data_IF_002537051097
#
_entry.id   IF_002537051097
#
_cell.length_a   1.000
_cell.length_b   1.000
_cell.length_c   1.000
_cell.angle_alpha   90.00
_cell.angle_beta   90.00
_cell.angle_gamma   90.00
#
_symmetry.space_group_name_H-M   'P 1'
#
loop_
_entity.id
_entity.type
_entity.pdbx_description
1 polymer ?
#
# COMPACT_ATOMS: atom_id res chain seq x y z
N UNK A 1 17.83 -12.99 -13.81
CA UNK A 1 17.69 -11.40 -13.66
C UNK A 1 17.23 -10.69 -15.16
N UNK A 2 15.89 -9.92 -15.09
CA UNK A 2 15.53 -9.69 -16.60
C UNK A 2 16.64 -8.24 -16.78
N UNK A 3 17.14 -8.40 -18.17
CA UNK A 3 18.21 -7.01 -18.03
C UNK A 3 17.72 -5.81 -18.81
N UNK A 4 16.00 -5.40 -19.16
CA UNK A 4 15.40 -4.70 -20.36
C UNK A 4 14.29 -4.11 -19.05
N UNK A 5 14.12 -3.07 -18.43
CA UNK A 5 13.22 -2.39 -18.03
C UNK A 5 12.53 -0.90 -18.73
N UNK A 6 11.01 -1.62 -19.48
CA UNK A 6 10.75 -0.80 -20.17
C UNK A 6 9.66 -0.23 -19.53
N UNK A 7 9.08 1.27 -19.45
CA UNK A 7 8.82 2.24 -18.59
C UNK A 7 7.36 2.81 -19.55
N UNK A 8 5.69 2.24 -19.54
CA UNK A 8 5.14 2.76 -20.34
C UNK A 8 4.71 3.94 -19.48
N UNK A 9 4.68 5.65 -19.93
CA UNK A 9 4.24 6.92 -18.79
C UNK A 9 5.50 7.09 -18.91
N UNK A 10 6.57 6.95 -19.27
CA UNK A 10 7.95 7.28 -18.85
C UNK A 10 8.23 9.04 -18.12
N UNK A 11 7.11 9.39 -19.09
CA UNK A 11 7.18 10.83 -18.92
C UNK A 11 6.07 11.62 -17.49
N UNK A 12 5.76 10.63 -16.63
CA UNK A 12 5.14 10.77 -15.58
C UNK A 12 6.06 11.15 -14.06
N UNK A 13 4.99 11.57 -13.67
CA UNK A 13 5.31 11.74 -11.86
C UNK A 13 6.12 10.77 -11.29
N UNK A 14 5.28 9.45 -11.44
CA UNK A 14 5.88 8.21 -10.68
C UNK A 14 6.68 7.91 -11.23
N UNK A 15 7.17 7.83 -12.35
CA UNK A 15 8.71 7.68 -12.88
C UNK A 15 9.79 8.57 -12.44
N UNK A 16 9.23 10.04 -12.43
CA UNK A 16 10.73 10.78 -12.10
C UNK A 16 10.84 10.68 -10.55
N UNK A 17 9.71 10.51 -9.57
CA UNK A 17 9.76 10.75 -8.41
C UNK A 17 10.22 9.22 -7.56
N UNK A 18 9.72 8.18 -8.14
CA UNK A 18 10.17 7.15 -7.66
C UNK A 18 10.66 6.11 -8.16
N UNK A 19 10.73 5.63 -9.50
CA UNK A 19 11.35 4.60 -10.03
C UNK A 19 12.62 5.48 -10.61
N UNK A 20 12.46 6.13 -10.63
CA UNK A 20 14.45 6.40 -11.03
C UNK A 20 15.36 7.20 -9.90
N UNK A 21 14.65 7.51 -8.93
CA UNK A 21 15.27 7.36 -7.54
C UNK A 21 15.59 5.89 -7.25
N UNK A 22 14.49 5.23 -7.11
CA UNK A 22 14.98 3.78 -6.96
C UNK A 22 16.07 3.09 -8.03
N UNK A 23 16.09 3.37 -9.10
CA UNK A 23 17.24 2.91 -9.58
C UNK A 23 18.45 3.23 -9.52
N UNK A 24 18.48 4.25 -9.82
CA UNK A 24 19.41 5.22 -9.00
C UNK A 24 20.26 4.41 -7.90
N UNK A 25 19.23 4.52 -6.85
CA UNK A 25 19.84 3.51 -5.53
C UNK A 25 20.41 2.11 -5.70
N UNK A 26 19.43 1.50 -6.40
CA UNK A 26 20.02 -0.25 -7.04
C UNK A 26 21.07 -0.16 -7.52
N UNK A 27 21.60 1.34 -8.34
CA UNK A 27 22.88 0.91 -9.35
C UNK A 27 24.04 0.89 -8.36
N UNK A 28 23.61 1.89 -7.54
CA UNK A 28 24.65 2.47 -6.23
C UNK A 28 25.05 1.27 -5.29
N UNK A 29 24.16 0.58 -4.99
CA UNK A 29 24.01 -0.84 -4.37
C UNK A 29 24.45 -2.20 -5.37
N UNK A 30 24.89 -1.94 -6.16
CA UNK A 30 25.57 -2.70 -7.34
C UNK A 30 24.17 -4.08 -7.26
N UNK A 31 23.14 -3.80 -7.20
CA UNK A 31 21.97 -4.49 -7.61
C UNK A 31 21.14 -4.76 -8.61
N UNK A 32 21.40 -3.70 -9.43
CA UNK A 32 21.49 -4.14 -11.09
C UNK A 32 21.75 -4.95 -11.82
N UNK A 33 21.41 -5.74 -12.59
CA UNK A 33 22.21 -6.46 -13.66
C UNK A 33 23.43 -5.87 -14.48
N UNK A 34 24.18 -6.97 -15.03
CA UNK A 34 25.26 -6.05 -16.02
C UNK A 34 24.50 -6.19 -17.44
N UNK A 35 24.83 -5.02 -17.83
CA UNK A 35 23.86 -4.90 -19.17
C UNK A 35 22.85 -3.99 -18.69
N UNK A 36 21.96 -3.66 -17.56
CA UNK A 36 20.96 -3.15 -16.96
C UNK A 36 20.67 -2.30 -18.44
N UNK A 37 19.39 -2.09 -19.09
CA UNK A 37 19.11 -0.94 -19.48
C UNK A 37 17.48 -0.50 -19.91
N UNK A 38 17.30 0.34 -19.53
CA UNK A 38 15.65 1.36 -19.53
C UNK A 38 15.46 1.77 -20.75
N UNK A 39 13.91 1.52 -21.02
CA UNK A 39 13.39 2.34 -22.27
C UNK A 39 12.66 3.02 -21.98
N UNK A 40 12.02 4.42 -21.91
CA UNK A 40 11.28 5.36 -21.59
C UNK A 40 10.26 5.02 -22.43
N UNK A 41 8.91 4.99 -22.64
CA UNK A 41 7.95 4.86 -23.60
C UNK A 41 6.88 6.08 -23.06
N UNK A 42 6.33 7.28 -23.78
CA UNK A 42 5.61 8.22 -23.81
C UNK A 42 5.15 8.80 -24.99
N UNK A 43 3.92 9.71 -24.84
CA UNK A 43 3.39 10.45 -26.06
C UNK A 43 4.13 11.95 -26.14
N UNK A 44 5.05 12.36 -25.06
CA UNK A 44 5.11 13.53 -25.21
C UNK A 44 6.49 13.90 -26.57
N UNK A 45 6.41 14.91 -27.03
CA UNK A 45 7.04 14.81 -28.16
C UNK A 45 8.83 15.29 -27.71
N UNK A 46 9.04 14.41 -26.85
CA UNK A 46 10.53 14.47 -26.85
C UNK A 46 11.25 13.95 -26.91
N UNK A 47 12.83 14.05 -27.49
CA UNK A 47 13.45 13.39 -27.77
C UNK A 47 14.71 12.38 -26.37
N UNK A 48 15.76 11.80 -26.71
CA UNK A 48 16.33 11.28 -25.45
C UNK A 48 17.06 12.13 -25.14
N UNK A 49 17.56 13.31 -25.22
CA UNK A 49 18.49 14.43 -24.89
C UNK A 49 17.54 14.80 -23.99
N UNK A 50 16.79 15.18 -24.28
CA UNK A 50 15.41 16.22 -23.65
C UNK A 50 15.09 15.62 -22.22
N UNK A 51 14.82 14.20 -22.60
CA UNK A 51 14.14 12.88 -21.47
C UNK A 51 15.24 12.65 -19.93
N UNK A 52 16.54 12.40 -21.00
CA UNK A 52 17.94 12.34 -19.70
C UNK A 52 17.92 13.61 -18.92
N UNK A 53 17.32 15.03 -19.52
CA UNK A 53 17.69 16.02 -18.86
C UNK A 53 16.82 16.15 -17.80
N UNK A 54 15.53 16.22 -18.09
CA UNK A 54 14.51 15.95 -17.49
C UNK A 54 14.33 15.24 -16.27
N UNK A 55 14.71 14.12 -16.34
CA UNK A 55 15.45 13.36 -15.33
C UNK A 55 16.06 13.43 -14.14
N UNK A 56 17.10 13.78 -15.26
CA UNK A 56 18.51 14.76 -14.22
C UNK A 56 18.04 16.15 -13.63
N UNK A 57 16.98 16.94 -13.84
CA UNK A 57 16.53 18.10 -13.41
C UNK A 57 15.20 17.18 -11.83
N UNK A 58 15.10 16.16 -11.85
CA UNK A 58 13.87 15.88 -11.15
C UNK A 58 14.75 14.77 -10.08
N UNK A 59 15.69 14.40 -10.58
CA UNK A 59 16.22 13.65 -9.85
C UNK A 59 17.68 14.43 -8.53
N UNK A 60 18.21 15.66 -9.26
CA UNK A 60 18.30 16.68 -8.06
C UNK A 60 17.24 17.16 -7.17
N UNK A 61 16.19 17.72 -7.64
CA UNK A 61 15.27 18.24 -7.17
C UNK A 61 14.92 17.48 -5.67
N UNK A 62 14.59 15.58 -5.99
CA UNK A 62 14.34 14.72 -4.90
C UNK A 62 15.53 14.86 -3.66
N UNK A 63 16.71 15.79 -4.04
CA UNK A 63 17.54 15.41 -2.78
C UNK A 63 18.34 13.85 -2.52
N UNK A 64 17.90 12.99 -3.75
CA UNK A 64 18.64 11.77 -3.94
C UNK A 64 19.76 12.22 -3.46
N UNK A 65 20.84 11.76 -2.69
CA UNK A 65 22.30 11.98 -2.38
C UNK A 65 22.81 10.29 -2.77
N UNK A 66 23.65 11.04 -3.84
CA UNK A 66 24.61 9.74 -4.62
C UNK A 66 25.93 9.97 -5.38
N UNK A 67 26.45 9.38 -5.64
CA UNK A 67 27.71 9.51 -6.27
C UNK A 67 27.50 10.17 -7.59
N UNK A 68 27.93 11.09 -8.12
CA UNK A 68 27.51 12.00 -8.77
C UNK A 68 27.84 11.03 -10.08
N UNK A 69 28.94 10.50 -10.49
CA UNK A 69 29.36 9.57 -11.22
C UNK A 69 28.70 8.67 -11.47
N UNK A 70 28.10 7.89 -10.91
CA UNK A 70 27.13 6.27 -10.93
C UNK A 70 25.55 7.10 -11.43
N UNK A 71 25.03 8.42 -11.47
CA UNK A 71 23.73 8.94 -11.85
C UNK A 71 24.52 9.05 -13.59
N UNK A 72 25.38 9.63 -13.75
CA UNK A 72 25.92 10.16 -14.95
C UNK A 72 25.50 8.77 -15.96
N UNK A 73 26.19 7.61 -15.41
CA UNK A 73 26.66 6.60 -15.96
C UNK A 73 24.67 5.33 -16.31
N UNK A 74 24.42 5.68 -15.29
CA UNK A 74 22.67 4.70 -15.19
C UNK A 74 21.99 5.90 -16.12
N UNK A 75 22.10 7.18 -16.27
CA UNK A 75 21.19 7.87 -17.21
C UNK A 75 21.34 7.56 -18.70
N UNK A 76 22.62 7.46 -18.81
CA UNK A 76 23.43 6.91 -20.15
C UNK A 76 22.97 5.58 -20.43
N UNK A 77 22.14 4.70 -20.08
CA UNK A 77 21.87 3.39 -20.00
C UNK A 77 20.24 3.36 -20.44
N UNK A 78 19.58 4.78 -20.21
CA UNK A 78 18.12 4.74 -20.47
C UNK A 78 18.40 5.57 -22.33
N UNK A 79 17.20 4.99 -22.94
CA UNK A 79 16.73 5.28 -24.35
C UNK A 79 15.00 5.83 -23.89
N UNK A 80 14.56 6.70 -24.99
CA UNK A 80 13.46 7.09 -25.12
C UNK A 80 13.05 6.98 -26.01
N UNK A 81 11.46 6.39 -26.23
CA UNK A 81 10.79 6.45 -27.75
C UNK A 81 9.23 7.16 -27.32
N UNK A 82 9.13 8.09 -28.30
CA UNK A 82 7.97 8.17 -28.61
C UNK A 82 7.00 7.16 -29.46
N UNK A 83 5.93 6.96 -28.27
CA UNK A 83 4.34 6.06 -28.66
C UNK A 83 3.10 6.38 -28.20
N UNK A 84 2.50 5.94 -29.00
CA UNK A 84 1.06 5.34 -28.27
C UNK A 84 0.81 3.94 -27.91
N UNK A 85 1.48 3.68 -26.81
CA UNK A 85 1.22 1.95 -25.99
C UNK A 85 -0.12 1.31 -26.25
N UNK A 86 -1.35 2.26 -26.71
CA UNK A 86 -2.56 1.70 -27.18
C UNK A 86 -2.53 1.47 -27.89
N UNK A 87 -1.61 1.96 -29.17
CA UNK A 87 -1.42 1.04 -30.51
C UNK A 87 -0.14 0.52 -30.77
N UNK A 88 -0.84 -0.54 -30.82
CA UNK A 88 -0.03 -1.98 -31.30
C UNK A 88 1.36 -1.90 -32.25
N UNK A 89 0.89 -1.09 -33.24
CA UNK A 89 2.13 -0.96 -34.36
C UNK A 89 3.07 0.20 -33.88
N UNK A 90 2.67 0.86 -33.16
CA UNK A 90 3.63 1.92 -32.94
C UNK A 90 4.41 1.36 -31.32
N UNK A 91 4.17 0.83 -30.84
CA UNK A 91 4.36 -0.10 -29.89
C UNK A 91 5.48 -1.51 -30.24
N UNK A 92 4.93 -2.22 -31.10
CA UNK A 92 5.72 -2.97 -32.19
C UNK A 92 6.81 -2.52 -32.68
N UNK A 93 6.84 -0.77 -33.13
CA UNK A 93 8.16 -0.12 -33.43
C UNK A 93 9.04 0.35 -32.28
N UNK A 94 8.30 0.78 -31.41
CA UNK A 94 9.50 0.99 -30.00
C UNK A 94 9.72 0.11 -29.25
N UNK A 95 9.64 -1.29 -29.52
CA UNK A 95 10.20 -2.77 -29.22
C UNK A 95 11.29 -3.24 -29.55
N UNK A 96 11.14 -2.96 -31.15
CA UNK A 96 11.91 -3.49 -32.10
C UNK A 96 13.14 -3.84 -31.60
N UNK A 97 13.76 -2.94 -30.93
CA UNK A 97 15.35 -3.13 -30.18
C UNK A 97 15.52 -3.53 -29.21
N UNK A 98 14.68 -3.49 -28.54
CA UNK A 98 14.75 -4.54 -27.21
C UNK A 98 15.03 -6.20 -28.03
N UNK A 99 15.71 -6.80 -27.01
CA UNK A 99 16.51 -7.81 -27.29
C UNK A 99 16.42 -9.18 -26.47
N UNK A 100 15.43 -9.95 -26.00
CA UNK A 100 15.03 -11.04 -24.96
C UNK A 100 13.74 -10.47 -24.12
N UNK A 101 13.47 -10.84 -23.06
CA UNK A 101 12.46 -11.10 -22.22
C UNK A 101 12.73 -9.72 -21.84
N UNK A 102 11.45 -8.85 -21.19
CA UNK A 102 12.03 -7.17 -21.07
C UNK A 102 10.78 -7.10 -19.49
N UNK A 103 10.68 -5.89 -18.91
CA UNK A 103 10.04 -5.92 -17.73
C UNK A 103 9.02 -4.52 -18.25
N UNK A 104 7.40 -4.91 -18.74
CA UNK A 104 7.04 -4.15 -19.20
C UNK A 104 6.13 -3.06 -17.92
N UNK A 105 6.52 -1.59 -17.43
CA UNK A 105 6.05 -1.10 -16.31
C UNK A 105 5.02 -0.28 -16.71
N UNK A 106 3.97 -0.44 -16.39
CA UNK A 106 2.61 0.60 -16.73
C UNK A 106 2.71 1.55 -15.70
N UNK A 107 3.30 2.73 -16.11
CA UNK A 107 3.17 3.91 -15.17
C UNK A 107 2.47 4.73 -15.54
N UNK A 108 1.07 4.30 -15.74
CA UNK A 108 0.15 5.42 -16.55
C UNK A 108 -1.22 4.94 -15.42
N UNK A 109 -2.43 5.71 -15.94
CA UNK A 109 -3.30 5.80 -15.66
C UNK A 109 -4.14 4.75 -15.29
N UNK A 110 -4.95 4.08 -15.04
CA UNK A 110 -5.69 3.05 -15.13
C UNK A 110 -6.91 3.15 -15.97
N UNK A 111 -7.63 3.79 -16.84
CA UNK A 111 -7.96 3.95 -17.94
C UNK A 111 -7.20 3.36 -18.99
N UNK A 112 -5.92 3.14 -18.85
CA UNK A 112 -4.94 2.69 -19.77
C UNK A 112 -3.90 1.36 -19.84
N UNK A 113 -4.85 0.65 -18.52
CA UNK A 113 -4.26 -0.51 -18.07
C UNK A 113 -5.06 -1.54 -19.36
N UNK A 114 -6.01 -1.88 -19.23
CA UNK A 114 -6.27 -2.62 -20.32
C UNK A 114 -6.30 -2.49 -21.84
N UNK A 115 -6.07 -1.32 -22.29
CA UNK A 115 -5.60 -0.70 -23.85
C UNK A 115 -4.42 -1.28 -24.17
N UNK A 116 -3.87 -0.83 -23.17
CA UNK A 116 -2.15 -1.11 -23.03
C UNK A 116 -1.57 -2.42 -23.04
N UNK A 117 -2.15 -3.25 -21.64
CA UNK A 117 -2.80 -5.10 -22.23
C UNK A 117 -2.42 -5.81 -23.19
N UNK A 118 -3.94 -5.44 -23.66
CA UNK A 118 -4.31 -5.30 -25.42
C UNK A 118 -3.20 -5.66 -26.11
N UNK A 119 -2.79 -4.31 -26.55
CA UNK A 119 -1.69 -4.35 -27.42
C UNK A 119 -0.36 -5.00 -26.89
N UNK A 120 -0.02 -5.41 -25.72
CA UNK A 120 1.09 -6.45 -25.04
C UNK A 120 1.11 -7.99 -25.86
N UNK A 121 -0.05 -8.21 -25.37
CA UNK A 121 -1.01 -9.44 -25.64
C UNK A 121 -0.45 -9.71 -27.10
N UNK A 122 -1.28 -9.07 -27.85
CA UNK A 122 -1.49 -8.92 -29.48
C UNK A 122 0.37 -8.64 -30.21
N UNK A 123 0.90 -8.47 -29.23
CA UNK A 123 2.52 -8.56 -29.81
C UNK A 123 3.75 -9.56 -29.52
N UNK A 124 2.63 -10.51 -28.33
CA UNK A 124 3.11 -11.98 -27.66
C UNK A 124 4.92 -11.69 -27.60
N UNK A 125 5.19 -11.18 -26.61
CA UNK A 125 6.31 -10.71 -25.98
C UNK A 125 7.33 -11.96 -25.51
N UNK A 126 8.62 -11.86 -25.44
CA UNK A 126 9.26 -13.44 -25.23
C UNK A 126 8.74 -13.87 -23.89
N UNK A 127 8.99 -15.13 -23.91
CA UNK A 127 8.86 -15.77 -22.81
C UNK A 127 9.46 -15.64 -21.90
N UNK A 128 9.26 -15.42 -20.73
CA UNK A 128 10.07 -14.69 -18.92
C UNK A 128 9.50 -13.16 -19.18
N UNK A 129 8.94 -12.67 -20.18
CA UNK A 129 8.63 -11.35 -20.07
C UNK A 129 7.54 -11.27 -18.44
N UNK A 130 7.55 -9.98 -18.22
CA UNK A 130 6.57 -9.70 -16.93
C UNK A 130 6.17 -8.55 -17.37
N UNK A 131 4.66 -8.26 -16.37
CA UNK A 131 4.17 -7.21 -16.71
C UNK A 131 4.05 -6.26 -15.35
N UNK A 132 4.11 -5.62 -15.20
CA UNK A 132 4.37 -4.82 -13.93
C UNK A 132 3.06 -3.53 -13.75
N UNK A 133 2.01 -3.47 -12.74
CA UNK A 133 0.80 -2.68 -12.93
C UNK A 133 1.04 -2.24 -11.47
N UNK A 134 0.85 -0.57 -11.53
CA UNK A 134 0.23 -0.26 -10.18
C UNK A 134 -1.51 -0.37 -9.75
N UNK A 135 -1.40 0.06 -8.48
CA UNK A 135 -2.55 0.33 -7.89
C UNK A 135 -3.77 1.52 -8.72
N UNK A 136 -4.95 1.28 -9.10
CA UNK A 136 -5.88 0.11 -8.40
C UNK A 136 -6.02 -0.84 -9.77
N UNK A 137 -6.40 -2.12 -9.27
CA UNK A 137 -6.37 -3.25 -9.37
C UNK A 137 -7.82 -3.29 -9.70
N UNK A 138 -8.81 -2.59 -10.88
CA UNK A 138 -9.90 -2.38 -11.31
C UNK A 138 -10.43 -1.44 -10.03
N UNK A 139 -11.77 -1.32 -10.51
CA UNK A 139 -12.57 -0.06 -9.64
C UNK A 139 -13.74 -1.05 -8.95
N UNK A 140 -13.95 -2.33 -9.46
CA UNK A 140 -14.58 -2.70 -8.28
C UNK A 140 -14.35 -4.91 -8.60
N UNK A 141 -15.06 -5.22 -8.05
CA UNK A 141 -14.60 -6.66 -8.24
C UNK A 141 -14.68 -7.65 -10.10
N UNK A 142 -15.66 -6.77 -10.32
CA UNK A 142 -16.27 -7.42 -11.70
C UNK A 142 -14.80 -6.56 -13.10
N UNK A 143 -14.61 -5.43 -12.73
CA UNK A 143 -13.58 -4.81 -13.51
C UNK A 143 -12.14 -5.00 -13.29
N UNK A 144 -11.68 -5.94 -12.04
CA UNK A 144 -10.35 -6.74 -11.07
C UNK A 144 -10.54 -8.10 -11.99
N UNK A 145 -11.69 -8.86 -12.29
CA UNK A 145 -11.89 -10.41 -12.84
C UNK A 145 -11.17 -10.28 -14.18
N UNK A 146 -12.04 -9.10 -14.83
CA UNK A 146 -11.55 -8.73 -16.35
C UNK A 146 -10.26 -8.44 -16.69
N UNK A 147 -9.48 -7.59 -15.13
CA UNK A 147 -8.43 -7.07 -15.95
C UNK A 147 -7.49 -8.46 -15.53
N UNK A 148 -7.56 -9.44 -14.72
CA UNK A 148 -6.82 -10.35 -14.57
C UNK A 148 -6.67 -11.67 -15.94
N UNK A 149 -8.24 -11.79 -16.28
CA UNK A 149 -8.68 -12.69 -17.43
C UNK A 149 -7.43 -12.20 -18.76
N UNK A 150 -7.71 -10.84 -18.76
CA UNK A 150 -6.92 -10.32 -19.99
C UNK A 150 -5.51 -10.26 -19.97
N UNK A 151 -4.68 -10.03 -18.25
CA UNK A 151 -3.45 -10.46 -17.54
C UNK A 151 -3.13 -11.72 -18.18
N UNK A 152 -3.79 -12.88 -17.77
CA UNK A 152 -3.70 -14.04 -18.08
C UNK A 152 -3.67 -14.84 -19.33
N UNK A 153 -3.97 -13.86 -20.89
CA UNK A 153 -3.78 -14.45 -21.55
C UNK A 153 -2.21 -14.39 -22.28
N UNK A 154 -1.45 -13.45 -22.25
CA UNK A 154 -0.16 -13.95 -22.26
C UNK A 154 1.00 -14.44 -21.04
N UNK A 155 0.35 -13.56 -19.70
CA UNK A 155 1.04 -13.57 -18.83
C UNK A 155 0.46 -14.98 -17.34
N UNK A 156 1.75 -15.83 -17.66
CA UNK A 156 1.75 -16.44 -16.15
C UNK A 156 1.87 -15.82 -14.94
N UNK A 157 0.54 -16.13 -14.04
CA UNK A 157 0.63 -15.49 -12.89
C UNK A 157 1.93 -15.30 -11.58
N UNK A 158 2.96 -15.73 -11.92
CA UNK A 158 4.22 -15.46 -11.58
C UNK A 158 4.90 -14.01 -12.57
N UNK A 159 4.75 -14.34 -13.39
CA UNK A 159 4.81 -12.80 -14.27
C UNK A 159 4.09 -12.02 -14.58
N UNK A 160 3.19 -11.61 -13.36
CA UNK A 160 1.85 -10.33 -13.21
C UNK A 160 3.00 -10.06 -11.78
N UNK A 161 3.09 -8.72 -11.94
CA UNK A 161 3.54 -7.66 -10.56
C UNK A 161 2.51 -7.10 -10.78
N UNK A 162 1.72 -6.96 -9.74
CA UNK A 162 0.73 -5.69 -8.57
C UNK A 162 1.21 -5.08 -7.67
N UNK A 163 1.50 -4.20 -7.84
CA UNK A 163 2.31 -3.73 -6.89
C UNK A 163 1.42 -2.89 -6.05
N UNK A 164 1.86 -3.15 -4.63
CA UNK A 164 1.60 -2.25 -3.27
C UNK A 164 2.79 -1.85 -2.23
N UNK A 165 3.12 -0.77 -2.82
CA UNK A 165 4.54 -0.40 -1.92
C UNK A 165 4.25 0.01 -0.60
N UNK A 166 3.18 -0.56 -0.02
CA UNK A 166 3.40 -0.96 2.08
C UNK A 166 4.47 -2.41 1.72
N UNK A 167 3.65 -3.07 0.89
CA UNK A 167 4.83 -4.74 1.20
C UNK A 167 6.04 -4.33 1.13
N UNK A 168 6.74 -3.04 0.37
CA UNK A 168 8.25 -2.95 0.33
C UNK A 168 8.61 -2.05 1.33
N UNK A 169 7.93 -1.86 2.59
CA UNK A 169 8.43 -1.00 3.64
C UNK A 169 8.92 -2.56 4.88
N UNK A 170 9.98 -1.82 5.43
CA UNK A 170 10.51 -2.29 5.93
C UNK A 170 9.85 -3.50 7.47
N UNK A 171 8.94 -2.03 7.93
CA UNK A 171 8.08 -2.27 9.19
C UNK A 171 7.14 -3.39 8.88
N UNK A 172 6.89 -3.41 7.21
CA UNK A 172 5.47 -4.18 7.30
C UNK A 172 6.37 -5.53 7.19
N UNK A 173 7.73 -5.93 6.78
CA UNK A 173 8.25 -7.08 6.55
C UNK A 173 8.52 -7.59 8.10
N UNK A 174 9.04 -6.95 9.05
CA UNK A 174 9.00 -6.94 10.01
C UNK A 174 8.03 -7.69 11.07
N UNK A 175 6.73 -7.65 10.54
CA UNK A 175 5.62 -8.18 11.37
C UNK A 175 6.05 -9.78 10.93
N UNK A 176 6.63 -10.25 9.96
CA UNK A 176 6.87 -12.18 9.66
C UNK A 176 7.81 -12.41 10.48
N UNK A 177 8.87 -11.62 10.70
CA UNK A 177 9.92 -11.55 11.88
C UNK A 177 9.43 -12.02 13.47
N UNK A 178 8.61 -10.80 13.42
CA UNK A 178 8.11 -10.41 14.76
C UNK A 178 7.45 -11.68 15.15
N UNK A 179 6.09 -12.28 14.34
CA UNK A 179 5.31 -13.14 14.60
C UNK A 179 5.91 -14.62 14.56
N UNK A 180 6.49 -14.87 13.84
CA UNK A 180 7.52 -16.23 13.53
C UNK A 180 8.74 -16.45 13.84
N UNK A 181 9.34 -15.52 14.14
CA UNK A 181 10.44 -16.02 14.61
C UNK A 181 11.03 -15.73 15.80
N UNK A 182 9.48 -15.04 16.72
CA UNK A 182 9.37 -15.01 18.33
C UNK A 182 8.44 -16.00 19.63
N UNK A 183 8.89 -17.18 20.12
CA UNK A 183 8.12 -18.18 20.85
C UNK A 183 7.42 -17.34 21.31
N UNK A 184 7.45 -16.70 22.26
CA UNK A 184 6.89 -15.31 22.72
C UNK A 184 5.26 -15.23 22.33
N UNK A 185 5.39 -14.68 21.41
CA UNK A 185 4.52 -13.88 20.05
C UNK A 185 3.13 -14.63 20.15
N UNK A 186 3.45 -16.50 19.27
CA UNK A 186 2.93 -16.85 18.25
C UNK A 186 1.41 -17.52 19.74
N UNK A 187 1.72 -17.95 20.54
CA UNK A 187 0.96 -18.91 21.36
C UNK A 187 -0.25 -17.29 21.97
N UNK A 188 -0.05 -16.16 22.01
CA UNK A 188 -0.81 -14.96 22.27
C UNK A 188 -1.45 -14.73 21.01
N UNK A 189 -1.16 -15.08 19.74
CA UNK A 189 -1.83 -14.84 18.42
C UNK A 189 -2.81 -15.13 18.23
N UNK A 190 -4.02 -14.52 19.00
CA UNK A 190 -5.24 -15.18 18.86
C UNK A 190 -6.55 -14.56 19.85
N UNK A 191 -7.45 -14.96 19.68
CA UNK A 191 -8.88 -15.11 20.19
C UNK A 191 -8.62 -14.65 21.49
N UNK A 192 -8.29 -15.82 22.12
CA UNK A 192 -7.64 -15.62 23.61
C UNK A 192 -6.92 -14.89 24.55
N UNK A 193 -6.25 -14.41 23.60
CA UNK A 193 -5.50 -13.07 23.73
C UNK A 193 -5.74 -11.99 23.63
N UNK A 194 -6.21 -11.77 22.32
CA UNK A 194 -6.35 -10.57 21.57
C UNK A 194 -7.57 -10.14 21.81
N UNK A 195 -7.80 -8.98 21.92
CA UNK A 195 -9.14 -7.93 21.97
C UNK A 195 -9.77 -8.14 21.38
N UNK A 196 -8.96 -7.04 20.48
CA UNK A 196 -8.98 -6.27 18.85
C UNK A 196 -8.14 -5.88 18.66
N UNK A 197 -7.90 -5.40 17.10
CA UNK A 197 -6.54 -5.19 16.19
C UNK A 197 -7.22 -3.84 15.43
N UNK A 198 -6.19 -2.53 15.58
CA UNK A 198 -6.44 -1.25 14.87
C UNK A 198 -5.03 -1.61 13.64
N UNK A 199 -5.35 -0.84 12.66
CA UNK A 199 -4.91 -0.52 11.81
C UNK A 199 -4.85 0.72 11.09
N UNK A 200 -4.28 1.55 11.85
CA UNK A 200 -4.22 3.27 11.11
C UNK A 200 -3.45 3.83 10.58
N UNK A 201 -3.91 4.44 9.35
CA UNK A 201 -3.47 5.70 8.47
C UNK A 201 -3.75 6.82 8.36
N UNK A 202 -3.44 7.65 9.18
CA UNK A 202 -3.92 9.12 9.67
C UNK A 202 -2.75 10.24 9.10
N UNK A 203 -3.53 11.10 8.50
CA UNK A 203 -2.36 11.93 7.51
C UNK A 203 -3.23 13.41 7.74
N UNK A 204 -2.05 14.29 8.29
CA UNK A 204 -1.94 16.15 8.20
C UNK A 204 -2.10 16.63 6.69
N UNK A 205 -1.80 15.31 5.61
CA UNK A 205 -1.82 15.93 4.48
C UNK A 205 -3.33 15.87 3.92
N UNK A 206 -3.28 17.08 3.08
CA UNK A 206 -4.60 17.33 2.40
C UNK A 206 -4.35 16.72 0.70
N UNK A 207 -6.07 16.73 0.56
CA UNK A 207 -6.13 16.16 -1.47
C UNK A 207 -5.29 17.53 -1.94
N UNK A 208 -4.79 18.27 -1.60
CA UNK A 208 -3.93 19.92 -2.44
C UNK A 208 -3.48 19.13 -3.72
N UNK A 209 -3.25 19.83 -4.69
CA UNK A 209 -2.57 19.13 -6.43
C UNK A 209 -3.19 17.55 -6.75
N UNK A 210 -3.86 17.05 -6.01
CA UNK A 210 -4.15 15.90 -6.29
C UNK A 210 -5.96 15.90 -6.20
N UNK A 211 -6.64 16.25 -5.78
CA UNK A 211 -8.07 16.08 -5.11
C UNK A 211 -8.96 16.25 -6.24
N UNK A 212 -8.72 16.56 -7.88
CA UNK A 212 -9.61 15.80 -8.97
C UNK A 212 -9.54 14.53 -8.96
N UNK A 213 -8.20 13.61 -9.13
CA UNK A 213 -8.02 12.10 -8.98
C UNK A 213 -8.81 11.84 -7.92
N UNK A 214 -8.49 12.28 -6.56
CA UNK A 214 -8.62 11.29 -5.45
C UNK A 214 -10.49 11.70 -5.44
N UNK A 215 -10.90 12.54 -5.81
CA UNK A 215 -12.25 12.75 -5.93
C UNK A 215 -12.78 11.52 -6.89
N UNK A 216 -12.39 10.88 -7.62
CA UNK A 216 -12.83 9.23 -8.09
C UNK A 216 -12.93 8.60 -7.64
N UNK A 217 -11.83 8.33 -6.34
CA UNK A 217 -11.30 6.96 -5.68
C UNK A 217 -12.23 6.99 -4.16
N UNK A 218 -11.81 8.14 -3.56
CA UNK A 218 -12.25 8.84 -1.70
C UNK A 218 -11.07 7.33 -1.20
N UNK A 219 -11.39 7.57 0.19
CA UNK A 219 -10.33 7.09 1.13
C UNK A 219 -10.32 5.93 1.57
N UNK A 220 -11.50 5.23 1.25
CA UNK A 220 -11.80 3.88 1.07
C UNK A 220 -11.05 2.35 0.11
N UNK A 221 -11.30 3.10 -1.06
CA UNK A 221 -10.51 2.58 -2.47
C UNK A 221 -8.88 2.96 -1.89
N UNK A 222 -9.05 4.40 -1.91
CA UNK A 222 -7.05 5.01 -1.61
C UNK A 222 -6.37 4.06 -0.98
N UNK A 223 -6.63 3.75 0.34
CA UNK A 223 -5.95 3.43 1.20
C UNK A 223 -6.87 1.93 2.41
N UNK A 224 -7.79 1.46 2.02
CA UNK A 224 -8.69 0.61 2.99
C UNK A 224 -8.58 -0.86 1.83
N UNK A 225 -8.97 -0.71 0.72
CA UNK A 225 -8.98 -1.86 -0.37
C UNK A 225 -7.52 -2.35 -0.60
N UNK A 226 -6.83 -1.33 -0.60
CA UNK A 226 -5.22 -2.19 -0.83
C UNK A 226 -4.57 -2.20 0.94
N UNK A 227 -3.52 -1.34 1.10
CA UNK A 227 -3.09 -1.09 2.03
C UNK A 227 -3.29 -1.32 3.08
N UNK A 228 -4.36 -1.40 3.91
CA UNK A 228 -4.36 -1.40 5.18
C UNK A 228 -5.33 -3.41 4.95
N UNK A 229 -6.21 -3.41 4.03
CA UNK A 229 -6.21 -5.28 3.70
C UNK A 229 -5.15 -5.57 3.63
N UNK A 230 -4.10 -5.50 2.94
CA UNK A 230 -2.87 -6.10 2.79
C UNK A 230 -2.27 -5.87 4.29
N UNK A 231 -2.30 -5.15 5.17
CA UNK A 231 -1.73 -5.04 6.43
C UNK A 231 -2.32 -5.81 7.69
N UNK A 232 -3.06 -6.40 7.44
CA UNK A 232 -4.87 -7.14 7.83
C UNK A 232 -4.05 -8.78 7.46
N UNK A 233 -4.52 -8.99 6.00
CA UNK A 233 -3.71 -10.42 5.57
C UNK A 233 -2.13 -10.65 6.79
N UNK A 234 -1.31 -9.78 6.75
CA UNK A 234 0.05 -10.19 7.38
C UNK A 234 -0.13 -10.27 8.60
N UNK A 235 -0.74 -9.44 9.44
CA UNK A 235 -1.42 -9.76 10.91
C UNK A 235 -1.91 -10.76 11.02
N UNK A 236 -2.97 -11.32 10.11
CA UNK A 236 -4.21 -11.94 10.49
C UNK A 236 -3.32 -13.68 10.00
N UNK A 237 -3.07 -13.70 9.11
CA UNK A 237 -2.56 -15.14 8.96
C UNK A 237 -2.36 -15.79 9.21
N UNK A 238 -1.94 -17.56 9.27
CA UNK A 238 -2.03 -18.41 9.98
C UNK A 238 -0.07 -18.61 9.72
N UNK A 239 0.45 -19.15 10.62
CA UNK A 239 1.82 -19.82 10.65
C UNK A 239 2.82 -20.10 9.79
N UNK A 240 3.35 -19.26 8.78
CA UNK A 240 4.01 -20.06 7.30
C UNK A 240 5.10 -21.49 7.58
N UNK A 241 5.21 -22.47 6.97
CA UNK A 241 5.66 -23.68 7.08
C UNK A 241 7.38 -23.22 6.21
N UNK A 242 6.82 -22.10 5.19
CA UNK A 242 8.41 -21.42 4.45
C UNK A 242 8.01 -20.04 3.78
N UNK A 243 9.31 -19.36 3.80
CA UNK A 243 8.70 -18.02 3.47
C UNK A 243 9.07 -17.89 1.51
N UNK A 244 8.01 -18.21 1.04
CA UNK A 244 8.39 -18.64 -0.51
C UNK A 244 7.05 -17.54 -0.95
N UNK A 245 7.01 -17.93 -1.99
CA UNK A 245 5.50 -17.21 -3.11
C UNK A 245 4.83 -17.66 -2.94
N UNK A 246 4.50 -18.75 -3.01
CA UNK A 246 3.53 -19.60 -2.91
C UNK A 246 2.83 -19.52 -1.71
N UNK A 247 3.25 -19.92 -0.56
CA UNK A 247 3.23 -19.98 0.43
C UNK A 247 2.66 -18.65 1.42
N UNK A 248 3.18 -17.91 1.20
CA UNK A 248 2.75 -16.42 1.61
C UNK A 248 1.28 -15.64 1.35
N UNK A 249 1.66 -16.17 -0.29
CA UNK A 249 0.18 -15.39 -0.89
C UNK A 249 -0.67 -16.58 -0.34
N UNK A 250 -0.55 -17.72 -0.30
CA UNK A 250 -1.87 -18.38 -0.32
C UNK A 250 -2.23 -18.67 1.22
N UNK A 251 -1.53 -17.76 2.24
CA UNK A 251 -1.96 -17.42 3.33
C UNK A 251 -2.93 -16.04 3.74
N UNK A 252 -2.05 -15.19 3.22
CA UNK A 252 -2.74 -13.74 3.08
C UNK A 252 -4.24 -13.72 2.62
N UNK A 253 -4.48 -14.67 1.36
CA UNK A 253 -5.60 -14.95 0.93
C UNK A 253 -6.76 -15.99 1.44
N UNK A 254 -6.09 -16.93 2.11
CA UNK A 254 -7.02 -17.36 3.20
C UNK A 254 -7.61 -16.97 4.19
N UNK A 255 -7.42 -15.51 4.83
CA UNK A 255 -7.50 -14.86 5.71
C UNK A 255 -8.40 -13.78 4.82
N UNK A 256 -7.79 -13.29 3.59
CA UNK A 256 -9.09 -12.53 2.70
C UNK A 256 -10.76 -13.06 2.57
N UNK A 257 -10.65 -14.46 2.32
CA UNK A 257 -11.60 -15.28 1.87
C UNK A 257 -12.16 -15.26 3.07
N UNK A 258 -11.29 -15.71 4.52
CA UNK A 258 -12.14 -15.61 5.49
C UNK A 258 -13.17 -14.15 6.37
N UNK A 259 -12.32 -12.88 5.85
CA UNK A 259 -13.46 -11.50 6.06
C UNK A 259 -14.48 -11.58 6.02
N UNK A 260 -15.03 -11.80 6.69
CA UNK A 260 -16.73 -11.71 6.70
C UNK A 260 -17.08 -10.47 5.81
N UNK A 261 -18.30 -10.88 4.91
CA UNK A 261 -18.79 -9.86 3.90
C UNK A 261 -19.46 -9.14 5.05
N UNK A 262 -19.77 -8.07 4.88
CA UNK A 262 -20.96 -6.88 5.45
C UNK A 262 -21.91 -6.75 4.71
N UNK A 263 -22.88 -7.22 5.63
CA UNK A 263 -24.46 -6.89 5.14
C UNK A 263 -25.09 -5.55 5.13
N UNK A 264 -25.42 -5.45 4.00
CA UNK A 264 -26.19 -4.41 4.04
C UNK A 264 -27.07 -2.94 5.61
N UNK A 265 -27.31 -4.01 6.09
CA UNK A 265 -27.68 -3.22 7.71
C UNK A 265 -26.67 -3.39 8.82
N UNK A 266 -25.54 -4.28 8.72
CA UNK A 266 -24.13 -4.23 9.25
C UNK A 266 -23.53 -2.86 8.65
N UNK A 267 -23.37 -2.46 7.80
CA UNK A 267 -22.46 -1.53 6.85
C UNK A 267 -22.91 -0.07 8.34
N UNK A 268 -24.14 0.37 7.81
CA UNK A 268 -24.24 1.35 9.20
C UNK A 268 -23.37 1.18 10.29
N UNK A 269 -23.61 0.16 10.84
CA UNK A 269 -23.34 0.12 12.50
C UNK A 269 -21.47 -0.09 12.65
N UNK A 270 -21.39 -0.84 11.39
CA UNK A 270 -19.45 -1.29 11.33
C UNK A 270 -18.21 0.01 10.93
N UNK A 271 -19.34 0.96 10.03
CA UNK A 271 -18.36 1.47 9.12
C UNK A 271 -19.49 3.47 9.24
N UNK A 272 -17.62 4.07 9.30
CA UNK A 272 -17.82 5.57 9.26
C UNK A 272 -17.31 6.18 7.97
N UNK A 273 -17.98 7.25 7.53
CA UNK A 273 -17.24 7.19 6.68
C UNK A 273 -17.66 9.44 6.51
N UNK A 274 -15.96 10.37 6.61
CA UNK A 274 -16.19 11.71 6.54
C UNK A 274 -15.46 12.42 5.08
N UNK A 275 -15.83 13.82 5.37
CA UNK A 275 -14.88 14.76 4.56
C UNK A 275 -14.49 15.82 5.83
N UNK A 276 -13.68 16.31 5.39
CA UNK A 276 -13.17 17.79 6.28
C UNK A 276 -13.29 19.01 5.59
N UNK A 277 -13.70 19.68 6.31
CA UNK A 277 -14.39 20.70 6.52
C UNK A 277 -13.02 21.87 6.46
N UNK A 278 -13.66 23.34 6.49
CA UNK A 278 -12.31 24.65 6.91
C UNK A 278 -11.70 24.33 8.10
N UNK A 279 -10.72 24.17 8.25
CA UNK A 279 -9.93 24.23 9.65
C UNK A 279 -8.58 24.44 9.45
N UNK A 280 -7.74 24.12 10.59
CA UNK A 280 -6.30 24.70 11.00
C UNK A 280 -5.49 23.64 10.75
N UNK A 281 -4.09 23.12 10.68
CA UNK A 281 -2.89 22.07 10.59
C UNK A 281 -1.73 23.18 10.94
N UNK A 282 -1.17 22.54 11.53
CA UNK A 282 0.23 23.42 12.32
C UNK A 282 -0.06 24.57 12.17
N UNK A 283 -0.85 25.48 12.01
CA UNK A 283 -1.01 26.78 12.16
C UNK A 283 -1.50 27.32 10.51
N UNK A 284 -1.55 26.87 9.51
CA UNK A 284 -2.30 26.88 8.19
C UNK A 284 -3.39 26.85 8.01
N UNK A 285 -4.16 27.64 7.21
CA UNK A 285 -5.21 27.35 7.24
C UNK A 285 -5.87 26.52 5.91
N UNK A 286 -6.93 25.60 6.14
CA UNK A 286 -7.35 24.61 5.50
C UNK A 286 -8.22 25.30 4.82
N UNK A 287 -8.50 25.39 3.39
CA UNK A 287 -9.67 25.06 2.65
C UNK A 287 -10.23 24.31 2.87
N UNK A 288 -12.01 24.24 2.51
CA UNK A 288 -12.89 22.92 2.86
C UNK A 288 -12.66 21.97 1.52
N UNK A 289 -12.51 20.50 2.25
CA UNK A 289 -12.37 19.74 0.29
C UNK A 289 -13.31 19.99 -0.65
N UNK A 290 -14.13 20.55 -0.66
CA UNK A 290 -15.21 20.88 -1.36
C UNK A 290 -15.22 22.42 -2.49
N UNK A 291 -14.06 22.95 -1.99
CA UNK A 291 -13.71 23.99 -2.24
C UNK A 291 -12.38 23.78 -3.14
N UNK A 292 -11.65 22.52 -3.04
CA UNK A 292 -10.40 22.09 -3.91
C UNK A 292 -10.76 22.48 -5.21
N UNK A 293 -9.80 22.39 -6.06
CA UNK A 293 -9.82 22.71 -7.13
C UNK A 293 -10.13 21.13 -8.03
N UNK A 294 -11.29 20.94 -9.00
CA UNK A 294 -11.18 19.93 -9.70
C UNK A 294 -12.10 18.76 -8.71
N UNK A 295 -12.53 19.34 -6.87
CA UNK A 295 -13.80 18.37 -6.54
C UNK A 295 -15.70 18.35 -6.99
N UNK A 296 -16.06 17.47 -7.70
CA UNK A 296 -17.22 17.64 -7.71
C UNK A 296 -18.38 17.46 -6.40
N UNK A 297 -18.84 18.01 -5.82
CA UNK A 297 -19.24 18.11 -4.28
C UNK A 297 -20.69 16.55 -4.31
N UNK A 298 -21.28 16.74 -5.68
CA UNK A 298 -22.36 15.71 -5.86
C UNK A 298 -21.63 14.30 -5.77
N UNK A 299 -20.37 13.67 -5.98
CA UNK A 299 -19.91 12.59 -5.83
C UNK A 299 -19.75 12.16 -4.17
N UNK A 300 -20.48 13.27 -3.13
CA UNK A 300 -20.18 12.65 -1.43
C UNK A 300 -19.01 12.03 -1.48
N UNK A 301 -17.59 12.38 -2.30
CA UNK A 301 -16.32 11.43 -1.99
C UNK A 301 -15.67 12.05 -0.21
N UNK A 302 -15.71 11.06 0.50
CA UNK A 302 -14.87 10.88 1.67
C UNK A 302 -13.58 11.25 2.00
N UNK A 303 -13.34 11.62 2.44
CA UNK A 303 -11.93 12.04 2.87
C UNK A 303 -11.36 11.36 4.20
N UNK A 304 -12.00 10.32 4.70
CA UNK A 304 -12.18 10.19 6.15
C UNK A 304 -12.96 7.94 5.77
N UNK A 305 -12.00 7.43 5.90
CA UNK A 305 -12.96 6.53 6.34
C UNK A 305 -12.49 5.32 7.47
N UNK A 306 -13.66 4.46 8.22
CA UNK A 306 -13.09 3.76 9.02
C UNK A 306 -13.93 2.29 8.87
N UNK A 307 -13.65 1.51 9.10
CA UNK A 307 -14.21 0.24 8.61
C UNK A 307 -13.39 -0.86 9.77
N UNK A 308 -15.14 -1.54 10.75
CA UNK A 308 -14.57 -2.66 11.86
C UNK A 308 -15.12 -3.71 10.72
N UNK A 309 -13.70 -4.65 10.35
CA UNK A 309 -14.01 -5.81 10.07
C UNK A 309 -14.01 -7.91 11.35
N UNK A 310 -14.64 -8.38 10.65
CA UNK A 310 -14.89 -9.97 11.53
C UNK A 310 -14.13 -10.96 10.24
N UNK A 311 -13.09 -11.49 11.19
CA UNK A 311 -12.53 -12.84 10.22
C UNK A 311 -13.07 -13.91 10.90
N UNK A 312 -13.53 -14.77 10.17
CA UNK A 312 -14.63 -15.74 10.22
C UNK A 312 -13.77 -17.14 10.17
N UNK A 313 -12.51 -17.05 11.22
CA UNK A 313 -11.68 -18.43 11.44
C UNK A 313 -11.64 -19.09 12.98
N UNK A 314 -10.83 -19.80 13.20
CA UNK A 314 -10.91 -19.87 14.67
C UNK A 314 -10.29 -18.89 15.69
N UNK A 315 -9.01 -18.83 14.47
CA UNK A 315 -8.17 -17.80 14.86
C UNK A 315 -8.81 -16.43 16.02
N UNK A 316 -9.65 -15.99 14.61
CA UNK A 316 -10.14 -14.61 15.42
C UNK A 316 -11.51 -14.35 15.52
N UNK A 317 -12.00 -15.83 15.69
CA UNK A 317 -13.69 -15.17 15.74
C UNK A 317 -14.07 -14.39 17.00
N UNK A 318 -14.96 -13.53 16.84
CA UNK A 318 -14.92 -12.32 18.21
C UNK A 318 -14.01 -11.23 18.00
N UNK A 319 -12.65 -11.42 17.25
CA UNK A 319 -12.31 -10.47 17.43
C UNK A 319 -12.35 -9.23 16.39
N UNK A 320 -12.59 -7.76 17.10
CA UNK A 320 -12.88 -6.46 15.56
C UNK A 320 -11.93 -6.59 15.40
N UNK A 321 -11.63 -6.14 13.68
CA UNK A 321 -10.22 -5.67 13.23
C UNK A 321 -10.56 -4.48 12.77
N UNK A 322 -10.11 -2.94 12.85
CA UNK A 322 -10.41 -1.79 12.55
C UNK A 322 -9.29 -1.37 11.73
N UNK A 323 -9.97 -0.93 10.26
CA UNK A 323 -9.19 -0.06 9.87
C UNK A 323 -9.54 1.17 9.62
N UNK A 324 -8.60 1.79 9.42
CA UNK A 324 -9.22 3.78 9.28
C UNK A 324 -7.91 4.34 8.61
N UNK A 325 -8.18 5.17 8.20
CA UNK A 325 -7.46 6.33 7.19
C UNK A 325 -8.32 7.43 7.17
N UNK A 326 -7.70 8.76 7.24
CA UNK A 326 -7.86 10.51 7.09
C UNK A 326 -7.26 10.75 6.77
N UNK A 327 -7.31 11.58 5.67
CA UNK A 327 -6.77 13.68 5.51
C UNK A 327 -7.32 14.59 6.16
N UNK A 328 -5.92 15.54 6.03
CA UNK A 328 -6.38 16.84 6.61
C UNK A 328 -6.64 15.95 8.29
N UNK A 329 -5.94 15.44 9.09
CA UNK A 329 -6.00 14.64 10.43
C UNK A 329 -4.97 15.53 11.34
N UNK A 330 -5.44 16.20 12.46
CA UNK A 330 -4.45 16.81 13.62
C UNK A 330 -3.27 16.59 13.58
N UNK A 331 -2.69 15.19 13.43
CA UNK A 331 -1.51 14.39 13.66
C UNK A 331 -1.64 13.18 12.39
N UNK A 332 -0.25 12.49 12.11
CA UNK A 332 -0.04 11.89 11.67
C UNK A 332 0.02 10.34 12.20
N UNK A 333 -0.71 9.04 11.89
CA UNK A 333 -0.51 7.91 12.58
C UNK A 333 -0.98 6.95 11.86
N UNK A 334 0.60 6.60 11.80
CA UNK A 334 1.17 5.22 10.85
C UNK A 334 1.33 3.63 11.22
N UNK A 335 0.42 2.97 12.27
CA UNK A 335 0.11 2.32 13.11
C UNK A 335 -0.37 1.05 12.99
N UNK A 336 -0.22 0.02 13.12
CA UNK A 336 -0.91 -1.45 13.69
C UNK A 336 -0.32 -1.34 15.00
N UNK A 337 -1.80 -1.76 15.62
CA UNK A 337 -2.10 -1.82 16.84
C UNK A 337 -2.59 -3.21 17.41
N UNK A 338 -1.87 -4.15 18.31
CA UNK A 338 -2.62 -5.27 18.62
C UNK A 338 -2.85 -5.07 20.04
N UNK A 339 -4.18 -5.10 20.73
CA UNK A 339 -4.64 -4.56 22.30
C UNK A 339 -5.12 -6.05 22.83
N UNK A 340 -4.48 -6.45 23.90
CA UNK A 340 -4.10 -7.62 24.17
C UNK A 340 -5.73 -7.14 25.27
N UNK A 341 -6.16 -9.06 25.92
CA UNK A 341 -7.18 -8.75 26.81
C UNK A 341 -6.75 -8.49 28.11
N UNK A 342 -7.49 -7.89 28.89
CA UNK A 342 -6.58 -7.96 30.50
C UNK A 342 -6.88 -9.40 31.36
N UNK A 343 -6.06 -9.19 32.15
CA UNK A 343 -5.44 -9.97 33.01
C UNK A 343 -6.52 -11.18 33.43
N UNK A 344 -7.14 -12.25 33.67
CA UNK A 344 -8.66 -13.10 34.30
C UNK A 344 -8.51 -12.28 35.87
N UNK A 345 -7.40 -12.65 36.37
CA UNK A 345 -7.51 -12.29 38.15
C UNK A 345 -6.23 -10.96 38.24
N UNK A 346 -6.36 -10.58 39.24
CA UNK A 346 -5.50 -9.43 39.81
C UNK A 346 -5.71 -9.51 41.46
N UNK A 347 -4.82 -9.93 41.91
CA UNK A 347 -3.85 -10.03 43.49
C UNK A 347 -3.75 -8.52 44.21
N UNK A 348 -3.41 -7.41 42.90
CA UNK A 348 -3.35 -6.18 43.71
C UNK A 348 -4.85 -5.58 43.99
N UNK A 349 -4.31 -4.73 44.87
CA UNK A 349 -5.31 -4.03 45.97
C UNK A 349 -6.41 -3.42 44.82
N UNK A 350 -7.79 -3.46 45.38
CA UNK A 350 -8.70 -2.51 44.21
C UNK A 350 -8.62 -1.50 43.74
N UNK A 351 -7.62 -0.58 43.81
CA UNK A 351 -7.43 0.51 43.25
C UNK A 351 -7.03 0.29 42.06
N UNK A 352 -6.02 -0.62 42.36
CA UNK A 352 -5.03 -1.34 40.95
C UNK A 352 -5.75 -1.60 39.66
N UNK A 353 -5.72 -0.58 38.90
CA UNK A 353 -6.08 -1.02 37.55
C UNK A 353 -5.40 -1.12 36.48
N UNK A 354 -4.89 -2.54 35.81
CA UNK A 354 -3.69 -2.23 34.80
C UNK A 354 -4.36 -1.66 33.44
N UNK A 355 -3.31 -1.45 32.93
CA UNK A 355 -3.55 -1.01 31.27
C UNK A 355 -3.64 -1.98 30.69
N UNK A 356 -4.19 -2.71 29.62
CA UNK A 356 -3.86 -4.12 29.49
C UNK A 356 -2.45 -3.92 28.27
N UNK A 357 -2.40 -4.77 28.14
CA UNK A 357 -1.05 -4.82 27.26
C UNK A 357 -1.28 -4.71 25.61
N UNK A 358 -0.24 -3.82 25.08
CA UNK A 358 -0.62 -3.00 23.80
C UNK A 358 0.93 -3.66 23.20
N UNK A 359 0.97 -4.68 21.57
CA UNK A 359 1.91 -4.10 20.57
C UNK A 359 1.72 -3.15 19.96
N UNK A 360 2.24 -2.08 19.70
CA UNK A 360 2.01 -0.93 18.35
C UNK A 360 3.42 -1.46 17.17
N UNK A 361 3.22 -1.38 16.17
CA UNK A 361 4.01 -1.52 15.62
C UNK A 361 3.73 -0.25 14.31
N UNK A 362 4.64 0.50 14.50
CA UNK A 362 4.50 1.91 13.68
C UNK A 362 5.66 2.30 12.60
N UNK A 363 4.83 2.29 11.48
CA UNK A 363 5.02 2.30 10.13
C UNK A 363 6.07 3.36 9.19
N UNK A 364 5.89 4.51 9.98
CA UNK A 364 6.61 5.90 9.94
C UNK A 364 6.49 6.87 10.81
N UNK A 365 7.49 6.94 11.49
CA UNK A 365 8.81 6.05 11.72
C UNK A 365 8.89 5.21 11.93
N UNK A 366 9.50 4.00 12.04
CA UNK A 366 10.06 2.72 11.89
C UNK A 366 9.93 2.45 13.29
N UNK A 367 8.95 1.82 13.96
CA UNK A 367 8.98 1.74 15.48
C UNK A 367 8.07 0.32 16.07
N UNK A 368 8.73 -0.12 17.35
CA UNK A 368 8.26 -1.24 17.75
C UNK A 368 8.35 -0.64 19.35
N UNK A 369 6.74 -1.30 19.88
CA UNK A 369 6.77 -0.96 20.96
C UNK A 369 5.75 -1.63 21.93
N UNK A 370 5.93 -2.26 23.37
CA UNK A 370 5.21 -3.03 24.00
C UNK A 370 4.80 -2.69 25.38
N UNK A 371 3.64 -2.20 25.19
CA UNK A 371 3.38 -1.90 26.78
C UNK A 371 3.28 -2.97 27.86
N UNK A 372 4.10 -3.09 28.96
CA UNK A 372 3.73 -3.64 30.29
C UNK A 372 3.23 -3.04 31.25
N UNK A 373 2.94 -3.74 32.64
CA UNK A 373 2.75 -3.57 33.91
C UNK A 373 3.73 -3.37 34.79
N UNK A 374 4.56 -2.86 35.46
CA UNK A 374 5.93 -3.37 36.72
C UNK A 374 4.86 -2.99 37.45
N UNK A 375 5.84 -3.60 39.31
CA UNK A 375 5.42 -2.73 39.62
C UNK A 375 6.08 -0.86 40.49
N UNK A 376 5.79 0.00 40.87
CA UNK A 376 6.10 1.08 41.07
C UNK A 376 6.95 1.19 41.74
N UNK A 377 8.11 1.69 41.78
CA UNK A 377 9.61 2.02 42.83
C UNK A 377 9.22 2.05 43.94
N UNK A 378 9.07 1.21 45.29
CA UNK A 378 8.95 1.24 46.26
C UNK A 378 7.50 0.74 46.85
N UNK A 379 6.78 0.52 45.98
CA UNK A 379 5.39 -0.08 46.33
C UNK A 379 4.99 -1.53 45.76
N UNK A 380 5.00 -2.28 46.18
CA UNK A 380 4.83 -3.49 45.80
C UNK A 380 3.45 -3.88 45.45
N UNK A 381 2.18 -2.89 45.89
CA UNK A 381 0.30 -3.02 45.42
C UNK A 381 0.42 -1.76 44.48
N UNK A 382 1.15 -1.22 43.78
CA UNK A 382 1.26 -0.22 42.95
C UNK A 382 1.83 -0.87 41.58
N UNK A 383 1.18 -0.38 40.37
CA UNK A 383 1.57 -0.28 39.03
C UNK A 383 1.51 0.52 38.24
N UNK A 384 2.45 0.52 37.42
CA UNK A 384 2.90 1.30 36.52
C UNK A 384 3.22 0.78 35.22
N UNK A 385 2.87 1.18 34.02
CA UNK A 385 2.77 1.16 32.63
C UNK A 385 3.66 1.67 32.10
N UNK A 386 4.60 0.98 31.69
CA UNK A 386 6.22 1.10 30.91
C UNK A 386 6.21 0.82 29.70
N UNK A 387 6.84 1.10 28.81
CA UNK A 387 6.90 0.89 27.29
C UNK A 387 8.45 0.20 26.88
N UNK A 388 8.42 -0.51 26.33
CA UNK A 388 9.45 -1.34 25.80
C UNK A 388 9.37 -1.39 24.22
N UNK A 389 10.60 -0.28 23.74
CA UNK A 389 9.68 0.16 22.76
C UNK A 389 11.91 0.23 21.74
N UNK A 390 11.54 -0.14 20.16
CA UNK A 390 12.91 -0.17 19.68
C UNK A 390 12.67 1.15 18.50
N UNK A 391 13.35 2.11 18.36
CA UNK A 391 13.43 2.79 16.83
C UNK A 391 14.23 1.77 15.98
N UNK A 392 13.54 1.71 14.98
CA UNK A 392 14.85 1.31 13.79
C UNK A 392 15.49 2.55 12.74
N UNK A 393 16.23 2.23 12.49
CA UNK A 393 17.15 3.11 11.58
C UNK A 393 16.70 2.79 10.51
N UNK A 394 16.44 4.42 9.71
CA UNK A 394 15.92 3.83 8.12
C UNK A 394 17.36 3.78 7.14
N UNK A 395 17.54 2.60 7.34
CA UNK A 395 19.12 2.28 6.90
C UNK A 395 18.54 1.30 5.62
N UNK A 396 17.07 1.26 4.96
CA UNK A 396 16.70 0.27 3.77
C UNK A 396 16.97 0.80 2.59
N UNK A 397 16.94 -0.10 1.68
CA UNK A 397 16.13 0.46 0.18
C UNK A 397 15.00 1.04 0.59
N UNK A 398 14.72 2.08 -0.31
CA UNK A 398 13.28 2.83 -0.59
C UNK A 398 12.52 1.25 -0.80
N UNK A 399 10.78 1.78 -0.45
CA UNK A 399 9.86 0.43 -0.80
C UNK A 399 10.29 0.48 -2.59
N UNK A 400 10.06 1.25 -3.29
CA UNK A 400 10.13 0.68 -4.30
C UNK A 400 11.62 0.11 -5.21
N UNK A 401 12.38 1.01 -4.75
CA UNK A 401 13.90 0.11 -4.86
C UNK A 401 13.82 -1.08 -4.39
N UNK A 402 13.46 -1.70 -3.18
CA UNK A 402 12.63 -2.94 -2.71
C UNK A 402 11.97 -4.03 -3.70
N UNK A 403 11.17 -3.16 -4.48
CA UNK A 403 10.19 -4.23 -4.89
C UNK A 403 10.72 -4.46 -7.13
N UNK A 404 11.30 -3.32 -6.97
CA UNK A 404 12.12 -3.55 -8.33
C UNK A 404 13.26 -4.44 -8.26
N UNK A 405 13.86 -4.90 -7.36
CA UNK A 405 14.70 -5.98 -7.30
C UNK A 405 13.69 -7.52 -7.39
N UNK A 406 13.02 -7.40 -6.84
CA UNK A 406 11.91 -8.56 -6.75
C UNK A 406 11.32 -8.94 -8.24
N UNK A 407 11.16 -7.94 -8.76
CA UNK A 407 10.61 -8.06 -10.19
C UNK A 407 11.86 -7.90 -11.21
N UNK A 408 13.32 -7.72 -11.15
CA UNK A 408 13.80 -7.77 -11.85
C UNK A 408 14.10 -9.22 -11.63
N UNK A 409 14.48 -10.09 -10.54
CA UNK A 409 14.42 -11.47 -9.95
C UNK A 409 13.63 -12.13 -10.20
N UNK A 410 12.73 -11.55 -10.41
CA UNK A 410 10.94 -12.59 -10.58
C UNK A 410 10.54 -13.41 -9.85
N UNK A 411 10.82 -12.61 -8.54
CA UNK A 411 10.22 -13.02 -7.15
C UNK A 411 8.77 -12.08 -6.69
N UNK A 412 7.79 -13.24 -7.40
CA UNK A 412 6.18 -12.22 -6.69
C UNK A 412 6.01 -12.17 -5.48
N UNK A 413 6.57 -12.72 -4.69
CA UNK A 413 6.58 -12.68 -3.25
C UNK A 413 5.60 -11.63 -2.65
N UNK A 414 6.53 -10.22 -2.76
CA UNK A 414 5.42 -9.15 -2.45
C UNK A 414 4.54 -8.52 -3.29
N UNK A 415 4.47 -9.70 -4.18
CA UNK A 415 2.96 -9.06 -5.39
C UNK A 415 1.62 -9.45 -4.76
N UNK A 416 0.71 -8.30 -4.91
CA UNK A 416 -0.84 -8.74 -4.60
C UNK A 416 -0.91 -9.72 -5.88
N UNK A 417 -1.32 -11.32 -5.65
CA UNK A 417 -1.65 -12.20 -6.24
C UNK A 417 -3.60 -11.48 -6.78
N UNK A 418 -3.70 -12.28 -8.11
CA UNK A 418 -4.93 -12.42 -8.94
C UNK A 418 -5.90 -12.43 -7.88
N UNK A 419 -6.48 -13.31 -6.56
CA UNK A 419 -7.43 -13.99 -5.91
C UNK A 419 -7.22 -12.79 -4.51
N UNK A 420 -6.00 -12.27 -4.44
CA UNK A 420 -5.97 -11.32 -3.36
C UNK A 420 -6.59 -10.20 -3.88
N UNK A 421 -6.18 -9.49 -5.07
CA UNK A 421 -6.89 -8.54 -5.26
C UNK A 421 -8.80 -8.43 -5.59
N UNK A 422 -8.67 -9.44 -5.76
CA UNK A 422 -10.41 -10.09 -5.96
C UNK A 422 -10.83 -9.89 -4.43
N UNK A 423 -10.22 -10.88 -3.92
CA UNK A 423 -10.98 -10.72 -2.31
C UNK A 423 -11.00 -9.72 -1.66
N UNK A 424 -9.75 -8.86 -2.28
CA UNK A 424 -10.13 -7.29 -1.55
C UNK A 424 -11.18 -6.17 -1.65
N UNK A 425 -11.72 -6.54 -3.52
CA UNK A 425 -12.66 -6.13 -3.82
C UNK A 425 -14.03 -6.20 -3.00
N UNK A 426 -14.52 -8.18 -3.33
CA UNK A 426 -15.52 -8.65 -2.35
C UNK A 426 -15.29 -7.93 -1.17
N UNK A 427 -14.78 -7.80 0.01
CA UNK A 427 -14.65 -7.35 1.33
C UNK A 427 -15.03 -6.15 0.90
N UNK A 428 -14.82 -4.78 -0.04
CA UNK A 428 -15.07 -3.72 0.41
C UNK A 428 -15.85 -3.11 -0.60
N UNK A 429 -16.59 -3.58 -1.61
CA UNK A 429 -17.53 -3.50 -2.65
C UNK A 429 -18.81 -3.38 -2.13
N UNK A 430 -19.37 -4.14 -1.13
CA UNK A 430 -20.80 -4.12 -0.70
C UNK A 430 -20.55 -2.69 0.40
N UNK A 431 -19.81 -2.55 0.78
CA UNK A 431 -19.72 -0.82 1.80
C UNK A 431 -19.70 0.03 0.88
N UNK A 432 -18.92 0.21 -0.41
CA UNK A 432 -19.51 1.35 -1.37
C UNK A 432 -20.24 1.27 -2.08
N UNK A 433 -21.40 0.33 -1.78
CA UNK A 433 -23.00 0.08 -3.01
C UNK A 433 -23.65 0.90 -1.43
N UNK A 434 -23.53 0.01 -0.46
CA UNK A 434 -24.68 1.32 0.37
C UNK A 434 -24.08 2.30 0.91
N UNK A 435 -22.79 3.02 0.85
CA UNK A 435 -22.59 4.46 0.97
C UNK A 435 -23.05 5.18 -0.31
N UNK A 436 -22.89 4.38 -1.11
CA UNK A 436 -23.46 5.16 -2.44
C UNK A 436 -24.56 5.33 -2.62
N UNK A 437 -25.78 4.43 -1.83
CA UNK A 437 -26.88 4.29 -1.65
C UNK A 437 -27.49 5.06 -0.92
N UNK A 438 -26.98 6.34 0.48
CA UNK A 438 -27.02 6.93 1.16
C UNK A 438 -27.46 6.22 2.64
N UNK A 439 -27.08 4.70 2.67
CA UNK A 439 -27.19 4.36 3.85
C UNK A 439 -26.44 4.73 4.83
N UNK A 440 -25.42 5.36 4.87
CA UNK A 440 -24.59 5.77 5.92
C UNK A 440 -24.08 7.27 5.27
N UNK A 441 -24.55 8.04 6.78
CA UNK A 441 -24.26 9.56 6.21
C UNK A 441 -22.24 10.08 6.09
N UNK A 442 -22.60 11.18 5.29
CA UNK A 442 -20.66 11.48 5.07
C UNK A 442 -20.91 12.81 6.43
N UNK A 443 -19.90 12.39 7.18
CA UNK A 443 -20.06 13.14 8.51
C UNK A 443 -18.63 14.29 8.33
N UNK A 444 -19.13 15.23 8.50
CA UNK A 444 -18.11 16.67 8.35
C UNK A 444 -17.17 16.63 9.45
N UNK A 445 -15.66 16.62 9.22
CA UNK A 445 -14.72 17.15 10.34
C UNK A 445 -14.17 18.31 10.28
N UNK A 446 -13.65 19.12 11.10
CA UNK A 446 -12.99 20.05 10.71
C UNK A 446 -11.00 19.85 10.33
N UNK A 447 -10.56 20.37 9.26
CA UNK A 447 -9.25 19.87 8.46
C UNK A 447 -8.70 20.09 10.37
N UNK A 448 -7.71 19.14 10.64
CA UNK A 448 -6.69 19.33 12.01
C UNK A 448 -7.27 18.74 13.45
N UNK A 449 -8.59 18.18 13.01
CA UNK A 449 -9.24 17.43 14.27
C UNK A 449 -8.41 15.83 13.97
N UNK A 450 -9.10 15.48 14.85
CA UNK A 450 -8.57 14.06 14.99
C UNK A 450 -9.79 12.96 14.07
N UNK A 451 -10.85 13.95 13.49
CA UNK A 451 -11.65 12.89 12.32
C UNK A 451 -13.27 12.99 13.24
N UNK A 452 -14.29 12.28 12.54
CA UNK A 452 -15.37 12.35 13.12
C UNK A 452 -15.72 11.70 14.16
N UNK A 453 -16.15 12.46 15.16
CA UNK A 453 -16.28 11.30 16.42
C UNK A 453 -17.63 10.31 16.13
N UNK A 454 -18.26 9.85 16.32
CA UNK A 454 -19.64 8.86 16.25
C UNK A 454 -20.44 9.08 17.33
N UNK A 455 -21.01 9.92 17.20
CA UNK A 455 -22.50 10.49 18.21
C UNK A 455 -23.03 9.46 18.36
#
# INVERSE_FOLDING_TARGET
>A
MIQTLVIFGASGDLTSRFLMPAIVRLHEEGKLPEGFRVLGIAQDDWNQEKFRSHLKEKLAASGTVGVSGLRETILGKIDYCRADVTNRDQLAQALSRVTGPLVAYLALPPALFAPSIESLVALKLPKGSKVVLEKPFGENLKSAQSLNRLLHESFPEQDVFRLDHFLGKQTVQNILGLRFANRIFEPVWSTHHIERVEIIWDETITAAGRASFYDATGALRDMIQNHLLQLLALVAMEPLHALDERTLRDHKVAVLRAVRRLEPDEVGRQTVRGRYTKGVIGGKEIPSYVEESGVRVERHTETFAQVTLAIDNWRWAGVPFVLRTGKALGRDRREITIHFKSVPHLAFGQDAQPVPNRLSIELSPDRIALSVNVNEPGDLCKLDCIELDKPFPSVGLPAYARLLVDILEGDPTLSIRDDEAEESWRIVEPILQVWREGGVPLIEYAAGSDGPVRL
#
